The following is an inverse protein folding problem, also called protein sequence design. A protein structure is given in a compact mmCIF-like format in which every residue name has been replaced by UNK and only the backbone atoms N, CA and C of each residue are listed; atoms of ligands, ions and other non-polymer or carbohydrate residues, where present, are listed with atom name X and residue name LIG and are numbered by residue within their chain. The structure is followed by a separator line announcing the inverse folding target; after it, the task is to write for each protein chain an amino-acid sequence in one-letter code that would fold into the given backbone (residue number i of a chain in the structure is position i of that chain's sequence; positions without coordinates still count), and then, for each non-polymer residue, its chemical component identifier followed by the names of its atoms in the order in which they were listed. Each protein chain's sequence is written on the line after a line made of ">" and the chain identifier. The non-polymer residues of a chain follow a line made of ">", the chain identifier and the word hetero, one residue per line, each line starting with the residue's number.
data_IF_110240446094
#
_entry.id   IF_110240446094
#
_cell.length_a   1.000
_cell.length_b   1.000
_cell.length_c   1.000
_cell.angle_alpha   90.00
_cell.angle_beta   90.00
_cell.angle_gamma   90.00
#
_symmetry.space_group_name_H-M   'P 1'
#
loop_
_entity.id
_entity.type
_entity.pdbx_description
1 polymer ?
#
# COMPACT_ATOMS: atom_id res chain seq x y z
N UNK A 1 12.32 -50.84 37.79
CA UNK A 1 12.25 -49.76 35.92
C UNK A 1 11.52 -50.13 35.29
N UNK A 2 10.40 -49.34 35.31
CA UNK A 2 9.12 -49.08 34.37
C UNK A 2 10.07 -49.10 32.34
N UNK A 3 9.58 -49.39 32.09
CA UNK A 3 10.13 -49.14 30.37
C UNK A 3 8.89 -48.55 29.98
N UNK A 4 8.56 -47.56 29.50
CA UNK A 4 7.60 -46.51 29.18
C UNK A 4 7.66 -47.04 27.69
N UNK A 5 6.65 -47.86 27.50
CA UNK A 5 6.29 -48.49 25.89
C UNK A 5 5.54 -46.75 24.80
N UNK A 6 6.87 -46.57 24.46
CA UNK A 6 6.06 -45.63 23.60
C UNK A 6 5.27 -45.69 22.30
N UNK A 7 4.03 -45.22 22.54
CA UNK A 7 2.97 -45.32 21.47
C UNK A 7 3.57 -44.86 20.61
N UNK A 8 3.02 -45.87 19.31
CA UNK A 8 3.24 -44.82 18.21
C UNK A 8 2.28 -43.48 18.20
N UNK A 9 2.68 -42.29 17.36
CA UNK A 9 1.36 -41.49 17.49
C UNK A 9 0.65 -41.61 16.78
N UNK A 10 -0.43 -40.91 17.00
CA UNK A 10 -1.70 -40.90 16.23
C UNK A 10 -1.52 -40.53 14.83
N UNK A 11 -1.71 -41.59 13.53
CA UNK A 11 -1.99 -40.81 12.10
C UNK A 11 -2.28 -39.53 12.28
N UNK A 12 -3.27 -38.76 12.75
CA UNK A 12 -3.88 -37.38 12.95
C UNK A 12 -2.54 -36.60 13.41
N UNK A 13 -2.13 -36.62 14.60
CA UNK A 13 -0.71 -36.00 15.23
C UNK A 13 0.54 -35.79 13.85
N UNK A 14 0.66 -37.50 12.86
CA UNK A 14 1.51 -37.30 12.13
C UNK A 14 1.60 -36.30 11.14
N UNK A 15 -0.04 -36.21 10.53
CA UNK A 15 -0.40 -35.29 9.85
C UNK A 15 -0.14 -33.78 9.95
N UNK A 16 -0.52 -33.77 11.04
CA UNK A 16 -0.51 -32.40 11.74
C UNK A 16 0.83 -31.65 11.38
N UNK A 17 1.84 -33.15 12.12
CA UNK A 17 3.64 -32.25 12.17
C UNK A 17 3.89 -32.40 10.70
N UNK A 18 3.22 -33.00 10.04
CA UNK A 18 3.72 -32.99 8.78
C UNK A 18 3.35 -31.60 8.05
N UNK A 19 1.97 -31.16 8.13
CA UNK A 19 1.19 -29.94 7.31
C UNK A 19 2.08 -28.72 8.31
N UNK A 20 2.29 -28.70 9.50
CA UNK A 20 3.57 -27.94 10.71
C UNK A 20 4.74 -27.68 9.75
N UNK A 21 5.31 -28.86 9.50
CA UNK A 21 6.91 -28.77 9.07
C UNK A 21 6.63 -28.56 7.83
N UNK A 22 5.87 -28.74 6.81
CA UNK A 22 5.46 -28.20 5.38
C UNK A 22 5.54 -26.56 5.39
N UNK A 23 4.41 -25.44 6.47
CA UNK A 23 4.53 -24.70 6.58
C UNK A 23 5.99 -24.31 6.77
N UNK A 24 6.31 -24.65 8.04
CA UNK A 24 7.97 -23.84 8.26
C UNK A 24 9.13 -23.83 7.36
N UNK A 25 8.82 -24.85 6.54
CA UNK A 25 10.29 -25.35 5.54
C UNK A 25 9.24 -23.98 4.09
N UNK A 26 8.19 -23.78 3.89
CA UNK A 26 7.88 -22.64 2.85
C UNK A 26 7.74 -21.45 3.17
N UNK A 27 8.36 -20.90 4.75
CA UNK A 27 8.61 -19.83 4.95
C UNK A 27 9.85 -18.89 4.22
N UNK A 28 9.99 -17.85 3.78
CA UNK A 28 10.92 -17.17 3.47
C UNK A 28 12.17 -17.35 4.54
N UNK A 29 13.59 -17.64 4.25
CA UNK A 29 14.73 -17.34 4.90
C UNK A 29 14.80 -16.19 6.11
N UNK A 30 14.69 -16.37 6.70
CA UNK A 30 14.77 -15.11 8.17
C UNK A 30 15.78 -14.24 7.97
N UNK A 31 15.75 -12.97 7.09
CA UNK A 31 16.58 -12.15 6.55
C UNK A 31 17.84 -11.91 7.49
N UNK A 32 18.93 -11.22 7.20
CA UNK A 32 19.90 -11.25 8.05
C UNK A 32 20.30 -9.72 9.13
N UNK A 33 20.89 -9.61 10.27
CA UNK A 33 20.72 -8.71 10.66
C UNK A 33 21.21 -7.02 9.68
N UNK A 34 21.77 -7.60 9.21
CA UNK A 34 22.42 -6.36 8.09
C UNK A 34 21.46 -6.07 7.00
N UNK A 35 20.78 -6.88 6.58
CA UNK A 35 19.66 -6.90 5.81
C UNK A 35 18.41 -5.94 6.19
N UNK A 36 18.01 -6.25 7.39
CA UNK A 36 17.03 -5.52 8.63
C UNK A 36 18.00 -3.89 8.71
N UNK A 37 19.42 -3.88 9.24
CA UNK A 37 19.75 -2.04 9.05
C UNK A 37 19.90 -1.73 8.00
N UNK A 38 20.33 -2.39 6.89
CA UNK A 38 20.22 -1.51 5.53
C UNK A 38 18.56 -0.79 5.20
N UNK A 39 17.82 -2.01 5.60
CA UNK A 39 16.19 -1.85 4.56
C UNK A 39 15.83 -0.29 6.37
N UNK A 40 16.07 -0.29 7.17
CA UNK A 40 15.78 0.77 8.01
C UNK A 40 16.62 1.66 7.63
N UNK A 41 17.52 1.67 7.55
CA UNK A 41 18.77 3.14 6.97
C UNK A 41 17.76 3.56 5.75
N UNK A 42 17.48 2.76 4.74
CA UNK A 42 16.33 3.64 3.81
C UNK A 42 15.81 3.73 3.73
N UNK A 43 14.92 3.16 4.64
CA UNK A 43 13.18 4.06 5.20
C UNK A 43 13.66 5.48 5.88
N UNK A 44 14.57 5.34 6.96
CA UNK A 44 14.99 6.75 7.25
C UNK A 44 15.62 7.85 6.82
N UNK A 45 16.15 7.25 5.74
CA UNK A 45 16.58 8.43 4.79
C UNK A 45 15.82 8.62 3.65
N UNK A 46 15.25 7.58 3.73
CA UNK A 46 13.76 8.58 2.30
C UNK A 46 13.09 9.48 3.22
N UNK A 47 12.47 9.10 4.65
CA UNK A 47 11.56 9.68 5.05
C UNK A 47 11.94 11.03 5.77
N UNK A 48 13.58 11.38 5.86
CA UNK A 48 13.87 12.45 6.05
C UNK A 48 14.32 13.36 5.19
N UNK A 49 14.49 12.60 3.90
CA UNK A 49 14.29 13.72 2.27
C UNK A 49 13.14 14.12 1.93
N UNK A 50 12.14 13.31 2.48
CA UNK A 50 10.58 13.83 2.57
C UNK A 50 10.66 14.67 3.26
N UNK A 51 10.75 15.15 5.06
CA UNK A 51 10.40 15.55 5.50
C UNK A 51 11.29 17.07 5.01
N UNK A 52 12.14 16.81 3.97
CA UNK A 52 13.50 17.96 3.91
C UNK A 52 12.95 18.78 2.50
N UNK A 53 11.84 18.05 1.72
CA UNK A 53 11.34 18.67 0.64
C UNK A 53 10.42 19.46 0.95
N UNK A 54 9.21 18.69 2.08
CA UNK A 54 7.97 19.54 2.60
C UNK A 54 8.00 20.81 3.06
N UNK A 55 9.82 21.08 4.07
CA UNK A 55 10.43 22.41 4.05
C UNK A 55 10.43 23.19 3.52
N UNK A 56 10.87 22.12 2.30
CA UNK A 56 11.63 23.48 1.50
C UNK A 56 10.27 24.09 0.59
N UNK A 57 9.18 23.33 0.21
CA UNK A 57 8.19 24.08 -0.24
C UNK A 57 7.25 24.75 1.11
N UNK A 58 7.25 24.69 2.07
CA UNK A 58 7.00 25.46 3.30
C UNK A 58 7.96 26.85 3.23
N UNK A 59 8.85 26.87 3.12
CA UNK A 59 9.71 28.22 3.20
C UNK A 59 9.59 28.99 1.96
N UNK A 60 8.63 28.45 0.54
CA UNK A 60 8.59 29.19 -0.60
C UNK A 60 7.86 30.31 -0.11
N UNK A 61 8.28 31.46 -0.49
CA UNK A 61 7.02 33.41 -0.62
C UNK A 61 5.89 33.37 -1.60
N UNK A 62 5.10 33.41 -1.77
CA UNK A 62 4.46 34.06 -3.08
C UNK A 62 5.32 34.81 -3.79
N UNK A 63 4.88 34.82 -5.00
CA UNK A 63 5.26 35.93 -5.68
C UNK A 63 4.67 36.63 -5.61
N UNK A 64 5.34 37.85 -6.34
CA UNK A 64 4.48 39.37 -6.31
C UNK A 64 3.45 39.43 -6.97
N UNK A 65 2.59 38.92 -7.78
CA UNK A 65 1.70 39.16 -8.57
C UNK A 65 0.93 37.81 -7.91
N UNK A 66 1.10 37.31 -7.20
CA UNK A 66 -0.28 36.02 -6.72
C UNK A 66 -0.73 36.24 -5.26
N UNK A 67 -1.87 36.21 -5.41
CA UNK A 67 -2.70 35.87 -4.10
C UNK A 67 -2.31 35.01 -3.42
N UNK A 68 -1.80 35.30 -2.07
CA UNK A 68 -1.53 34.50 -0.70
C UNK A 68 -2.23 33.42 -0.67
N UNK A 69 -3.74 33.40 -0.90
CA UNK A 69 -4.86 32.27 -0.90
C UNK A 69 -4.28 30.77 -1.62
N UNK A 70 -3.94 31.88 -3.12
CA UNK A 70 -3.62 30.86 -4.65
C UNK A 70 -2.35 29.95 -4.36
N UNK A 71 -1.23 31.05 -3.29
CA UNK A 71 0.09 30.86 -3.39
C UNK A 71 -0.46 29.38 -2.40
N UNK A 72 -0.49 29.68 -1.26
CA UNK A 72 -1.23 28.35 -0.14
C UNK A 72 -1.09 27.17 -0.75
N UNK A 73 -2.84 27.17 -1.53
CA UNK A 73 -3.21 25.97 -1.99
C UNK A 73 -2.36 25.48 -2.52
N UNK A 74 -1.25 26.28 -3.52
CA UNK A 74 -0.30 25.51 -4.19
C UNK A 74 0.23 25.10 -3.46
N UNK A 75 1.20 25.49 -2.37
CA UNK A 75 2.09 24.68 -1.40
C UNK A 75 1.63 23.39 -0.83
N UNK A 76 -0.02 23.57 -0.30
CA UNK A 76 -0.74 22.37 0.30
C UNK A 76 -0.69 21.07 -0.72
N UNK A 77 -1.22 21.62 -1.96
CA UNK A 77 -1.15 20.31 -3.09
C UNK A 77 0.07 20.36 -3.28
N UNK A 78 1.62 20.59 -3.52
CA UNK A 78 2.99 20.03 -3.52
C UNK A 78 3.43 19.44 -2.47
N UNK A 79 2.61 19.67 -1.31
CA UNK A 79 2.65 18.95 0.19
C UNK A 79 2.03 17.94 0.01
N UNK A 80 0.99 17.45 -0.75
CA UNK A 80 0.59 16.48 -0.34
C UNK A 80 -0.28 15.91 -1.59
N UNK A 81 0.79 15.18 -1.88
CA UNK A 81 1.07 14.48 -3.75
C UNK A 81 0.43 13.41 -3.67
N UNK A 82 -0.06 13.21 -2.79
CA UNK A 82 -1.46 11.89 -2.53
C UNK A 82 -2.66 12.93 -3.25
N UNK A 83 -3.02 12.53 -4.46
CA UNK A 83 -3.33 13.36 -5.42
C UNK A 83 -5.11 13.32 -4.68
N UNK A 84 -5.36 12.09 -4.19
CA UNK A 84 -6.83 12.05 -3.35
C UNK A 84 -6.86 13.55 -2.55
N UNK A 85 -5.78 13.56 -1.27
CA UNK A 85 -5.67 14.59 -0.80
C UNK A 85 -5.82 15.81 -1.00
N UNK A 86 -4.82 16.28 -2.56
CA UNK A 86 -5.04 17.55 -2.90
C UNK A 86 -6.70 18.12 -3.68
N UNK A 87 -7.07 17.13 -4.31
CA UNK A 87 -8.67 17.38 -4.76
C UNK A 87 -9.46 17.46 -3.86
N UNK A 88 -9.46 17.02 -2.37
CA UNK A 88 -9.88 17.15 -1.10
C UNK A 88 -9.96 19.22 -0.93
N UNK A 89 -8.75 19.13 -0.83
CA UNK A 89 -8.35 20.37 -0.58
C UNK A 89 -9.50 21.60 -1.45
N UNK A 90 -8.75 21.14 -2.88
CA UNK A 90 -9.44 22.08 -3.85
C UNK A 90 -11.11 22.00 -4.03
N UNK A 91 -11.59 21.32 -3.63
CA UNK A 91 -13.38 20.78 -3.51
C UNK A 91 -13.76 21.78 -2.41
N UNK A 92 -12.62 21.94 -1.21
CA UNK A 92 -13.29 22.45 -0.18
C UNK A 92 -13.38 24.48 -0.29
N UNK A 93 -12.06 24.84 -1.30
CA UNK A 93 -11.69 26.40 -1.67
C UNK A 93 -12.89 26.41 -2.74
N UNK A 94 -12.72 25.77 -3.56
CA UNK A 94 -13.48 26.13 -5.13
C UNK A 94 -14.82 24.86 -5.05
N UNK A 95 -15.63 25.54 -4.06
CA UNK A 95 -17.31 24.70 -4.22
C UNK A 95 -17.97 24.20 -5.42
N UNK A 96 -17.94 25.15 -6.17
CA UNK A 96 -18.31 25.34 -7.54
C UNK A 96 -17.30 23.89 -8.72
N UNK A 97 -16.02 23.81 -8.23
CA UNK A 97 -15.22 22.72 -9.00
C UNK A 97 -15.66 21.36 -9.36
N UNK A 98 -16.32 21.28 -10.83
CA UNK A 98 -16.72 19.79 -11.01
C UNK A 98 -15.37 18.90 -10.99
N UNK A 99 -14.88 18.57 -10.00
CA UNK A 99 -13.99 17.53 -10.04
C UNK A 99 -12.82 18.37 -11.00
N UNK A 100 -11.46 18.18 -10.30
CA UNK A 100 -9.92 18.15 -10.87
C UNK A 100 -9.37 16.79 -11.42
N UNK A 101 -10.36 17.03 -12.67
CA UNK A 101 -9.52 15.37 -13.00
C UNK A 101 -7.83 15.96 -13.78
N UNK A 102 -6.64 14.86 -13.25
CA UNK A 102 -5.64 14.90 -13.90
C UNK A 102 -5.64 14.64 -15.24
N UNK A 103 -5.84 15.51 -16.18
CA UNK A 103 -5.57 14.56 -17.43
C UNK A 103 -4.72 13.13 -17.84
N UNK A 104 -5.36 11.98 -18.56
CA UNK A 104 -4.12 11.34 -19.04
C UNK A 104 -3.32 11.31 -19.81
N UNK A 105 -3.28 12.62 -20.95
CA UNK A 105 -2.53 13.10 -21.59
C UNK A 105 -1.33 14.10 -20.43
N UNK A 106 -1.54 14.06 -19.57
CA UNK A 106 -0.24 14.81 -18.51
C UNK A 106 0.93 13.52 -18.10
N UNK A 107 0.28 12.54 -17.48
CA UNK A 107 0.51 11.56 -17.42
C UNK A 107 1.61 10.31 -18.30
N UNK A 108 0.38 10.14 -19.24
CA UNK A 108 0.81 9.60 -20.53
C UNK A 108 2.55 10.47 -20.86
N UNK A 109 2.74 11.68 -20.95
CA UNK A 109 3.64 12.53 -21.14
C UNK A 109 4.83 12.39 -20.39
N UNK A 110 4.72 12.15 -18.98
CA UNK A 110 5.63 11.50 -18.08
C UNK A 110 5.95 10.56 -17.94
N UNK A 111 5.26 9.84 -18.16
CA UNK A 111 5.83 7.99 -18.43
C UNK A 111 6.51 8.07 -19.47
N UNK A 112 6.65 9.04 -20.60
CA UNK A 112 6.89 8.87 -22.25
C UNK A 112 8.54 9.21 -22.08
N UNK A 113 8.31 10.56 -21.02
CA UNK A 113 9.75 11.10 -20.81
C UNK A 113 10.77 10.90 -20.18
N UNK A 114 10.08 9.35 -18.93
CA UNK A 114 11.13 8.48 -18.09
C UNK A 114 11.10 7.20 -18.43
N UNK A 115 10.36 6.78 -19.65
CA UNK A 115 11.02 5.16 -19.86
C UNK A 115 9.71 4.59 -19.27
N UNK A 116 8.92 5.02 -18.38
CA UNK A 116 8.06 4.28 -17.48
C UNK A 116 7.44 3.12 -18.14
N UNK A 117 7.29 2.10 -17.97
CA UNK A 117 6.28 1.30 -18.72
C UNK A 117 5.39 0.73 -17.68
N UNK A 118 4.19 1.81 -17.86
CA UNK A 118 2.95 1.99 -17.12
C UNK A 118 2.32 0.67 -17.81
N UNK A 119 2.43 -0.83 -17.18
CA UNK A 119 1.34 -1.86 -17.44
C UNK A 119 -0.10 -1.72 -17.00
N UNK A 120 -0.37 -1.12 -16.63
CA UNK A 120 -2.04 -0.89 -16.06
C UNK A 120 -2.50 0.60 -16.10
N UNK A 121 -3.39 1.19 -16.31
CA UNK A 121 -4.18 2.69 -16.59
C UNK A 121 -4.29 2.80 -15.18
N UNK A 122 -4.00 4.10 -14.46
CA UNK A 122 -4.51 4.65 -12.85
C UNK A 122 -6.07 4.58 -12.97
N UNK A 123 -6.78 4.22 -12.28
CA UNK A 123 -8.11 3.79 -11.71
C UNK A 123 -8.51 2.54 -12.09
N UNK A 124 -8.06 1.42 -13.36
CA UNK A 124 -7.88 0.57 -13.28
C UNK A 124 -7.70 -0.51 -12.31
N UNK A 125 -8.35 -0.29 -11.09
CA UNK A 125 -8.13 -1.33 -10.11
C UNK A 125 -9.13 -2.72 -10.53
N UNK A 126 -8.25 -3.86 -11.23
CA UNK A 126 -8.60 -4.91 -11.72
C UNK A 126 -10.23 -5.37 -11.04
N UNK A 127 -11.07 -5.26 -12.51
CA UNK A 127 -12.34 -4.88 -11.67
C UNK A 127 -12.66 -6.24 -10.55
N UNK A 128 -12.07 -6.74 -9.48
CA UNK A 128 -12.75 -7.71 -8.75
C UNK A 128 -14.32 -7.49 -8.97
N UNK A 129 -14.89 -8.54 -9.26
CA UNK A 129 -16.44 -8.71 -9.62
C UNK A 129 -16.66 -9.09 -8.21
N UNK A 130 -17.30 -7.91 -7.56
CA UNK A 130 -17.93 -8.49 -5.72
C UNK A 130 -19.00 -9.13 -5.64
N UNK A 131 -19.57 -9.59 -6.64
CA UNK A 131 -20.62 -10.91 -6.51
C UNK A 131 -19.58 -12.17 -6.06
N UNK A 132 -18.31 -12.28 -7.04
CA UNK A 132 -17.82 -13.69 -6.92
C UNK A 132 -17.07 -13.49 -5.63
N UNK A 133 -17.20 -11.99 -4.99
CA UNK A 133 -15.94 -12.39 -3.49
C UNK A 133 -17.63 -12.52 -2.33
N UNK A 134 -18.67 -12.20 -2.80
CA UNK A 134 -19.92 -12.29 -1.96
C UNK A 134 -20.18 -13.88 -1.68
N UNK A 135 -20.50 -14.27 -2.64
CA UNK A 135 -20.50 -15.53 -3.24
C UNK A 135 -19.88 -16.44 -2.41
N UNK A 136 -18.13 -16.14 -2.89
CA UNK A 136 -17.23 -16.81 -1.94
C UNK A 136 -17.26 -16.86 -0.61
N UNK A 137 -17.36 -15.49 0.06
CA UNK A 137 -17.44 -15.60 1.65
C UNK A 137 -18.54 -15.92 2.30
N UNK A 138 -19.78 -16.32 1.44
CA UNK A 138 -21.27 -17.03 1.86
C UNK A 138 -20.67 -18.78 2.02
N UNK A 139 -19.98 -19.28 0.71
CA UNK A 139 -19.60 -20.31 0.71
C UNK A 139 -18.84 -20.81 1.79
N UNK A 140 -17.64 -19.99 2.36
CA UNK A 140 -16.94 -19.84 3.81
C UNK A 140 -17.70 -20.07 4.62
N UNK A 141 -18.68 -19.41 4.87
CA UNK A 141 -19.34 -19.32 6.32
C UNK A 141 -20.26 -20.91 6.75
N UNK A 142 -20.54 -21.13 5.25
CA UNK A 142 -21.46 -22.13 5.07
C UNK A 142 -20.66 -23.85 5.66
N UNK A 143 -19.38 -23.52 5.06
CA UNK A 143 -18.36 -24.64 5.03
C UNK A 143 -17.96 -24.51 7.18
N UNK A 144 -17.81 -23.25 7.04
CA UNK A 144 -17.24 -23.29 8.70
C UNK A 144 -18.14 -23.77 10.13
N UNK A 145 -19.38 -23.81 9.46
CA UNK A 145 -20.78 -23.60 10.42
C UNK A 145 -20.66 -25.38 10.36
N UNK A 146 -20.55 -25.97 9.59
CA UNK A 146 -20.23 -27.49 9.56
C UNK A 146 -19.33 -28.24 10.47
N UNK A 147 -18.53 -27.19 11.27
CA UNK A 147 -17.75 -27.75 11.87
C UNK A 147 -17.59 -26.96 13.26
N UNK A 148 -19.12 -26.51 14.20
CA UNK A 148 -19.31 -26.16 15.39
C UNK A 148 -20.50 -27.27 15.41
#
# INVERSE_FOLDING_TARGET
>A
MAMVANKDPSPAYAKTVEEIMNIYISLPPRPSIEEVEAAISVINTVEYQECLRLEEISKQLPPQDVLFELFFVLQQVKKNIDVTKGAFFLNQLYCEATSFDFSNDCLNKFNSCHEIKSFRHFGESGNVDTQVVEEAILSLYGILDQYE
#
